data_IF_666682750724
#
_entry.id   IF_666682750724
#
_cell.length_a   1.000
_cell.length_b   1.000
_cell.length_c   1.000
_cell.angle_alpha   90.00
_cell.angle_beta   90.00
_cell.angle_gamma   90.00
#
_symmetry.space_group_name_H-M   'P 1'
#
loop_
_entity.id
_entity.type
_entity.pdbx_description
1 polymer ?
#
# COMPACT_ATOMS: atom_id res chain seq x y z
N UNK A 1 -13.11 3.56 -7.47
CA UNK A 1 -13.36 4.48 -6.31
C UNK A 1 -11.71 4.88 -6.75
N UNK A 2 -11.57 6.51 -7.88
CA UNK A 2 -10.36 6.75 -7.97
C UNK A 2 -10.38 8.32 -7.53
N UNK A 3 -9.28 8.54 -6.71
CA UNK A 3 -8.61 9.95 -6.55
C UNK A 3 -7.42 10.38 -7.19
N UNK A 4 -7.75 10.07 -8.03
CA UNK A 4 -6.56 10.43 -9.21
C UNK A 4 -5.71 11.36 -9.22
N UNK A 5 -6.70 12.76 -8.86
CA UNK A 5 -6.09 14.07 -9.16
C UNK A 5 -5.07 14.00 -7.52
N UNK A 6 -5.89 13.84 -6.35
CA UNK A 6 -5.12 14.19 -4.90
C UNK A 6 -3.79 12.72 -4.91
N UNK A 7 -3.85 11.39 -5.11
CA UNK A 7 -2.72 10.74 -5.48
C UNK A 7 -1.87 11.13 -6.46
N UNK A 8 -2.06 11.79 -7.58
CA UNK A 8 -0.89 12.47 -8.54
C UNK A 8 -0.29 13.03 -7.90
N UNK A 9 -0.43 13.99 -7.21
CA UNK A 9 0.74 14.76 -6.30
C UNK A 9 0.92 16.28 -7.08
N UNK A 10 0.17 16.31 -7.95
CA UNK A 10 0.68 17.26 -8.99
C UNK A 10 1.42 18.67 -8.90
N UNK A 11 1.15 19.50 -7.30
CA UNK A 11 1.57 20.21 -6.84
C UNK A 11 2.37 19.79 -5.79
N UNK A 12 3.88 20.40 -5.83
CA UNK A 12 4.55 19.92 -4.33
C UNK A 12 3.98 20.65 -3.42
N UNK A 13 3.67 19.73 -2.25
CA UNK A 13 3.13 20.21 -0.98
C UNK A 13 1.40 19.75 -1.42
N UNK A 14 1.31 19.58 -2.27
CA UNK A 14 -0.29 18.26 -2.23
C UNK A 14 0.36 17.36 -1.48
N UNK A 15 -1.08 17.19 -0.68
CA UNK A 15 -1.36 16.17 0.63
C UNK A 15 -1.67 14.76 -0.27
N UNK A 16 -0.67 13.93 -0.49
CA UNK A 16 -1.52 12.41 -0.94
C UNK A 16 -2.32 11.71 -0.18
N UNK A 17 -2.87 12.40 0.79
CA UNK A 17 -3.71 11.75 1.99
C UNK A 17 -4.75 10.99 1.32
N UNK A 18 -5.14 9.75 0.20
CA UNK A 18 -6.46 9.46 -0.43
C UNK A 18 -6.56 8.00 0.30
N UNK A 19 -7.92 7.73 0.51
CA UNK A 19 -8.38 6.26 1.05
C UNK A 19 -7.96 5.40 -0.13
N UNK A 20 -7.37 4.16 0.46
CA UNK A 20 -6.88 2.83 0.28
C UNK A 20 -7.86 1.65 0.54
N UNK A 21 -8.02 0.73 -0.51
CA UNK A 21 -8.74 -0.49 -0.55
C UNK A 21 -7.73 -1.17 -0.07
N UNK A 22 -7.68 -1.65 1.08
CA UNK A 22 -7.07 -2.65 1.57
C UNK A 22 -7.25 -4.19 1.45
N UNK A 23 -6.05 -4.07 0.28
CA UNK A 23 -6.27 -5.97 -0.40
C UNK A 23 -5.98 -7.09 0.36
N UNK A 24 -5.60 -7.39 1.96
CA UNK A 24 -5.66 -8.14 2.96
C UNK A 24 -7.03 -8.42 3.46
N UNK A 25 -7.56 -7.50 3.66
CA UNK A 25 -8.79 -7.74 4.46
C UNK A 25 -9.92 -8.68 3.39
N UNK A 26 -11.10 -9.38 4.06
CA UNK A 26 -11.60 -9.93 3.68
C UNK A 26 -12.66 -9.28 2.26
N UNK A 27 -13.30 -9.55 1.50
CA UNK A 27 -13.63 -8.85 0.55
C UNK A 27 -15.35 -8.35 0.73
N UNK A 28 -15.93 -7.84 0.55
CA UNK A 28 -17.02 -7.73 0.62
C UNK A 28 -18.43 -9.00 0.52
N UNK A 29 -19.38 -9.23 1.57
CA UNK A 29 -20.14 -10.59 1.01
C UNK A 29 -20.74 -10.76 -0.47
N UNK A 30 -20.99 -9.31 -0.63
CA UNK A 30 -21.48 -9.12 -2.22
C UNK A 30 -20.37 -8.12 -2.74
N UNK A 31 -20.95 -8.06 -3.99
CA UNK A 31 -20.11 -6.55 -5.07
C UNK A 31 -20.75 -5.21 -4.97
N UNK A 32 -22.23 -5.64 -4.62
CA UNK A 32 -22.77 -4.10 -4.15
C UNK A 32 -22.38 -3.66 -2.09
N UNK A 33 -21.87 -4.64 -1.56
CA UNK A 33 -21.55 -3.94 -0.28
C UNK A 33 -20.47 -3.02 0.00
N UNK A 34 -20.64 -2.26 0.78
CA UNK A 34 -19.42 -1.06 0.64
C UNK A 34 -18.05 -1.87 1.63
N UNK A 35 -17.13 -0.74 0.87
CA UNK A 35 -15.62 -1.93 1.32
C UNK A 35 -15.02 -0.49 2.12
N UNK A 36 -14.65 -0.56 3.11
CA UNK A 36 -14.36 0.56 4.13
C UNK A 36 -12.83 0.56 3.11
N UNK A 37 -12.53 1.87 3.20
CA UNK A 37 -11.57 2.95 2.52
C UNK A 37 -10.86 2.99 3.44
N UNK A 38 -9.57 2.89 3.97
CA UNK A 38 -8.71 3.57 5.03
C UNK A 38 -7.31 4.53 4.30
N UNK A 39 -7.34 5.40 5.29
CA UNK A 39 -6.63 7.11 4.84
C UNK A 39 -5.09 6.70 4.50
N UNK A 40 -4.34 6.70 3.80
CA UNK A 40 -3.04 6.42 3.31
C UNK A 40 -2.44 6.17 4.49
N UNK A 41 -2.04 7.94 5.48
CA UNK A 41 -1.64 7.29 6.48
C UNK A 41 -1.81 6.76 7.93
N UNK A 42 -2.99 6.45 7.85
CA UNK A 42 -3.68 5.09 8.43
C UNK A 42 -3.69 4.13 8.47
N UNK A 43 -3.06 3.62 7.19
CA UNK A 43 -2.84 2.60 6.69
C UNK A 43 -1.89 1.12 7.61
N UNK A 44 -0.72 2.09 7.86
CA UNK A 44 0.44 1.44 8.65
C UNK A 44 -0.32 0.93 10.33
N UNK A 45 -0.73 1.49 10.44
CA UNK A 45 -1.84 1.49 12.06
C UNK A 45 -2.78 0.72 11.79
N UNK A 46 -4.23 0.69 10.57
CA UNK A 46 -4.65 -0.50 10.06
C UNK A 46 -4.21 -1.74 10.11
N UNK A 47 -2.57 -2.27 9.36
CA UNK A 47 -1.94 -3.00 9.22
C UNK A 47 -1.66 -3.83 10.39
N UNK A 48 -1.34 -3.00 11.52
CA UNK A 48 -0.65 -3.44 13.01
C UNK A 48 -1.63 -3.62 13.52
N UNK A 49 -3.27 -3.35 13.17
CA UNK A 49 -4.21 -3.80 13.96
C UNK A 49 -5.43 -5.21 13.85
N UNK A 50 -5.16 -5.20 12.53
CA UNK A 50 -6.04 -6.39 11.24
C UNK A 50 -5.21 -7.39 10.55
N UNK A 51 -3.57 -6.89 10.39
CA UNK A 51 -2.75 -8.04 9.61
C UNK A 51 -1.60 -8.04 10.45
N UNK A 52 -1.55 -7.97 11.89
CA UNK A 52 -0.26 -7.92 12.19
C UNK A 52 0.83 -9.19 12.22
N UNK A 53 0.14 -10.10 11.41
CA UNK A 53 0.98 -11.03 11.01
C UNK A 53 2.17 -10.73 9.66
N UNK A 54 1.73 -9.35 9.02
CA UNK A 54 2.41 -8.88 7.71
C UNK A 54 3.14 -7.89 8.34
N UNK A 55 4.32 -7.85 7.90
CA UNK A 55 5.48 -6.56 8.23
C UNK A 55 4.85 -4.75 7.81
N UNK A 56 4.88 -4.10 8.84
CA UNK A 56 4.74 -2.71 8.27
C UNK A 56 5.46 -1.22 9.06
N UNK A 57 5.49 -0.09 8.83
CA UNK A 57 6.70 0.60 8.64
C UNK A 57 6.61 0.43 10.58
N UNK A 58 5.54 0.08 11.72
CA UNK A 58 5.86 0.45 12.84
C UNK A 58 5.83 -1.07 13.54
N UNK A 59 6.18 -2.02 12.31
CA UNK A 59 6.20 -3.18 12.94
C UNK A 59 7.39 -3.74 11.65
N UNK A 60 8.48 -3.56 11.45
CA UNK A 60 8.86 -4.16 10.72
C UNK A 60 9.21 -6.04 10.56
N UNK A 61 8.88 -6.50 11.45
CA UNK A 61 9.08 -8.09 11.63
C UNK A 61 7.94 -8.16 11.31
N UNK A 62 7.76 -9.27 10.25
CA UNK A 62 6.61 -10.30 9.71
C UNK A 62 6.96 -10.78 8.30
N UNK A 63 5.58 -11.32 7.83
CA UNK A 63 5.62 -11.50 6.17
C UNK A 63 5.63 -10.43 5.32
N UNK A 64 6.59 -9.95 4.31
CA UNK A 64 6.57 -9.12 3.40
C UNK A 64 5.50 -8.31 3.17
N UNK A 65 4.88 -7.43 3.27
CA UNK A 65 3.66 -6.54 2.10
C UNK A 65 3.55 -7.29 0.85
N UNK A 66 2.53 -7.22 0.29
CA UNK A 66 2.07 -7.42 -0.81
C UNK A 66 2.58 -5.87 -2.05
N UNK A 67 3.49 -6.41 -2.57
CA UNK A 67 4.18 -5.48 -3.34
C UNK A 67 2.56 -3.55 -3.79
N UNK A 68 1.39 -4.24 -4.30
CA UNK A 68 0.07 -3.14 -4.46
C UNK A 68 0.02 -2.36 -3.60
N UNK A 69 -0.26 -2.95 -2.10
CA UNK A 69 -0.14 -2.48 -0.73
C UNK A 69 0.79 -1.38 -0.59
N UNK A 70 1.38 -1.80 -0.83
CA UNK A 70 2.85 -1.26 0.38
C UNK A 70 3.14 -0.12 -1.29
N UNK A 71 3.40 -0.27 -2.37
CA UNK A 71 3.10 1.62 -3.37
C UNK A 71 2.01 2.37 -3.18
N UNK A 72 0.71 1.67 -2.33
CA UNK A 72 -0.47 2.57 -2.37
C UNK A 72 0.18 3.62 -1.20
N UNK A 73 0.21 3.18 -0.06
CA UNK A 73 0.95 3.04 1.64
C UNK A 73 2.26 4.37 1.27
N UNK A 74 2.69 4.45 0.41
CA UNK A 74 4.01 4.70 0.29
C UNK A 74 4.19 6.56 0.49
N UNK A 75 4.63 6.98 1.42
CA UNK A 75 4.86 8.41 1.63
C UNK A 75 5.89 8.86 1.11
N UNK A 76 5.82 9.89 -0.26
CA UNK A 76 7.57 10.04 -0.58
C UNK A 76 8.49 11.19 0.48
N UNK A 77 9.83 11.34 0.21
CA UNK A 77 10.27 11.88 0.91
C UNK A 77 10.27 13.69 0.56
N UNK A 78 9.57 13.92 -0.30
CA UNK A 78 9.02 15.14 -1.08
C UNK A 78 8.06 15.50 -0.38
N UNK A 79 7.17 14.33 -0.16
CA UNK A 79 5.76 15.00 0.53
C UNK A 79 5.89 14.86 2.13
N UNK A 80 6.83 13.55 2.87
CA UNK A 80 7.01 14.55 4.25
C UNK A 80 8.11 15.66 4.55
N UNK A 81 9.12 16.24 3.37
CA UNK A 81 9.43 17.76 3.59
C UNK A 81 8.52 18.35 2.92
N UNK A 82 7.17 18.65 2.74
CA UNK A 82 6.42 18.95 2.16
C UNK A 82 4.84 19.22 3.34
N UNK A 83 5.03 18.38 4.14
CA UNK A 83 4.80 18.26 5.25
C UNK A 83 5.11 19.07 6.66
N UNK A 84 6.48 19.85 6.00
CA UNK A 84 7.55 20.54 7.52
C UNK A 84 7.90 19.50 8.30
N UNK A 85 8.14 18.02 7.88
CA UNK A 85 8.56 17.04 8.65
C UNK A 85 10.42 17.43 8.90
N UNK A 86 11.22 17.34 9.95
CA UNK A 86 12.36 17.78 9.46
C UNK A 86 12.98 17.07 8.96
N UNK A 87 14.27 16.99 8.31
CA UNK A 87 14.92 15.46 7.39
C UNK A 87 15.37 14.58 8.34
N UNK A 88 16.19 15.03 9.68
CA UNK A 88 16.53 14.30 10.66
C UNK A 88 15.58 13.58 11.43
N UNK A 89 14.25 13.82 10.89
CA UNK A 89 13.05 13.22 11.82
C UNK A 89 12.58 11.69 10.87
N UNK A 90 12.64 12.09 9.64
CA UNK A 90 12.27 11.03 8.81
C UNK A 90 12.48 9.99 8.94
N UNK A 91 11.94 8.86 8.82
CA UNK A 91 12.19 7.77 9.33
C UNK A 91 12.82 7.09 8.22
N UNK A 92 13.59 6.33 7.95
CA UNK A 92 14.53 4.87 6.55
C UNK A 92 12.77 4.29 5.71
N UNK A 93 13.18 4.74 4.55
CA UNK A 93 12.01 4.15 3.43
C UNK A 93 11.92 2.45 4.45
N UNK A 94 10.67 2.35 4.53
CA UNK A 94 10.14 0.79 4.73
C UNK A 94 10.13 -0.33 3.64
N UNK A 95 11.25 -1.44 3.61
CA UNK A 95 11.96 -2.19 2.17
C UNK A 95 11.22 -3.41 2.61
N UNK A 96 10.51 -4.14 3.48
CA UNK A 96 9.59 -5.06 3.54
C UNK A 96 8.79 -5.83 2.62
N UNK A 97 8.83 -5.78 1.61
CA UNK A 97 7.66 -5.92 0.81
C UNK A 97 8.16 -7.12 -0.48
N UNK A 98 7.25 -7.82 -0.16
CA UNK A 98 6.94 -9.23 -1.08
C UNK A 98 6.97 -8.55 -2.93
N UNK A 99 8.30 -8.23 -3.68
CA UNK A 99 8.68 -7.88 -4.61
C UNK A 99 7.69 -9.55 -5.41
N UNK A 100 6.53 -9.03 -6.18
CA UNK A 100 5.67 -10.01 -7.41
C UNK A 100 6.58 -11.28 -7.29
N UNK A 101 6.48 -12.15 -6.62
CA UNK A 101 6.98 -13.59 -7.08
C UNK A 101 6.23 -14.21 -8.00
N UNK A 102 6.59 -14.47 -9.47
CA UNK A 102 5.96 -15.24 -10.13
C UNK A 102 4.03 -15.22 -10.09
N UNK A 103 3.92 -13.69 -10.71
CA UNK A 103 2.84 -14.33 -11.80
C UNK A 103 3.27 -14.09 -13.89
N UNK A 104 4.04 -14.22 -13.83
CA UNK A 104 4.78 -14.60 -15.06
C UNK A 104 5.25 -16.33 -15.48
N UNK A 105 4.94 -16.79 -14.57
CA UNK A 105 5.51 -18.44 -14.83
C UNK A 105 4.31 -19.73 -14.75
N UNK A 106 2.94 -18.86 -14.85
CA UNK A 106 1.83 -19.76 -14.48
C UNK A 106 0.86 -19.55 -16.17
N UNK A 107 0.69 -19.03 -16.79
CA UNK A 107 -0.17 -19.05 -18.03
C UNK A 107 0.20 -19.29 -19.32
N UNK A 108 1.59 -19.15 -19.23
CA UNK A 108 2.29 -19.36 -20.63
C UNK A 108 2.46 -20.94 -20.98
N UNK A 109 2.89 -21.95 -19.98
CA UNK A 109 3.20 -23.38 -19.93
C UNK A 109 2.43 -24.21 -20.02
N UNK A 110 1.11 -23.97 -19.88
CA UNK A 110 0.15 -24.75 -19.87
C UNK A 110 -1.13 -24.61 -20.15
N UNK A 111 -1.06 -25.08 -21.75
CA UNK A 111 -2.08 -25.67 -22.56
C UNK A 111 -1.98 -25.27 -24.03
N UNK A 112 -1.84 -26.08 -25.17
CA UNK A 112 -1.94 -27.12 -25.02
C UNK A 112 -1.88 -27.80 -26.47
N UNK A 113 -0.61 -28.88 -26.52
CA UNK A 113 -0.15 -29.60 -28.02
C UNK A 113 -1.57 -30.38 -28.38
N UNK A 114 -2.19 -30.25 -29.29
CA UNK A 114 -2.69 -31.11 -30.52
C UNK A 114 -3.10 -30.52 -31.76
#
# INVERSE_FOLDING_TARGET
FQFKTADEGRTPGSCRNVPILCGLCPPPARKTDWMPAIWRYNMPEHLRTQHSEYASPQQPEGIPLPYKIWESMKISREEELGMGIKGDLIPSQFTQVAAAVDTLKRTTDQGGGK
#
